data_IF_795265433998
#
_entry.id   IF_795265433998
#
_cell.length_a   1.000
_cell.length_b   1.000
_cell.length_c   1.000
_cell.angle_alpha   90.00
_cell.angle_beta   90.00
_cell.angle_gamma   90.00
#
_symmetry.space_group_name_H-M   'P 1'
#
loop_
_entity.id
_entity.type
_entity.pdbx_description
1 polymer ?
#
# COMPACT_ATOMS: atom_id res chain seq x y z
N UNK A 1 -11.73 -21.04 5.90
CA UNK A 1 -12.45 -20.65 6.37
C UNK A 1 -12.05 -20.08 7.85
N UNK A 2 -12.33 -19.19 8.61
CA UNK A 2 -12.30 -19.21 9.83
C UNK A 2 -13.01 -20.62 10.74
N UNK A 3 -12.53 -21.10 11.64
CA UNK A 3 -12.84 -22.18 12.79
C UNK A 3 -13.64 -22.12 13.85
N UNK A 4 -13.64 -20.81 14.45
CA UNK A 4 -14.39 -20.31 15.20
C UNK A 4 -14.96 -18.84 15.01
N UNK A 5 -15.94 -18.19 15.91
CA UNK A 5 -16.59 -16.93 15.33
C UNK A 5 -15.92 -15.82 14.88
N UNK A 6 -16.11 -15.00 13.75
CA UNK A 6 -16.10 -14.12 13.13
C UNK A 6 -16.00 -12.81 13.73
N UNK A 7 -15.31 -12.15 13.95
CA UNK A 7 -15.40 -10.79 15.08
C UNK A 7 -15.44 -9.76 14.50
N UNK A 8 -15.13 -10.02 13.27
CA UNK A 8 -14.42 -8.83 12.23
C UNK A 8 -14.27 -9.08 10.51
N UNK A 9 -14.81 -8.47 9.67
CA UNK A 9 -14.37 -8.31 8.34
C UNK A 9 -14.21 -7.12 7.67
N UNK A 10 -13.16 -6.07 7.42
CA UNK A 10 -12.59 -5.17 6.65
C UNK A 10 -12.24 -4.91 5.44
N UNK A 11 -12.66 -4.25 4.73
CA UNK A 11 -11.79 -4.09 3.18
C UNK A 11 -10.62 -3.11 3.71
N UNK A 12 -9.65 -3.34 3.27
CA UNK A 12 -8.44 -2.22 3.35
C UNK A 12 -9.08 -1.10 2.09
N UNK A 13 -8.44 0.43 2.53
CA UNK A 13 -8.89 1.23 1.46
C UNK A 13 -8.18 1.23 0.34
N UNK A 14 -7.09 0.86 0.61
CA UNK A 14 -6.31 1.37 -0.58
C UNK A 14 -5.44 0.45 -1.34
N UNK A 15 -5.40 -1.24 -0.58
CA UNK A 15 -5.22 -2.99 -1.35
C UNK A 15 -6.39 -3.34 -1.30
N UNK A 16 -6.28 -4.24 -2.46
CA UNK A 16 -7.17 -5.61 -2.85
C UNK A 16 -7.52 -6.33 -1.66
N UNK A 17 -7.74 -5.83 -0.39
CA UNK A 17 -7.26 -7.04 0.58
C UNK A 17 -8.60 -6.56 2.14
N UNK A 18 -9.26 -8.06 1.61
CA UNK A 18 -10.17 -7.99 2.84
C UNK A 18 -9.05 -8.92 4.21
N UNK A 19 -9.60 -8.20 5.65
CA UNK A 19 -9.22 -8.45 6.76
C UNK A 19 -10.01 -8.67 7.75
N UNK A 20 -9.65 -9.94 8.13
CA UNK A 20 -11.18 -10.67 9.27
C UNK A 20 -10.19 -11.30 10.47
N UNK A 21 -10.82 -10.84 11.26
CA UNK A 21 -10.49 -12.11 12.40
C UNK A 21 -11.37 -12.47 13.05
N UNK A 22 -10.77 -13.36 14.10
CA UNK A 22 -11.79 -14.48 14.56
C UNK A 22 -11.30 -15.08 16.31
N UNK A 23 -12.40 -15.84 16.84
CA UNK A 23 -12.13 -15.85 18.10
C UNK A 23 -11.50 -17.05 18.08
N UNK A 24 -10.90 -17.56 16.83
CA UNK A 24 -9.97 -18.99 16.29
C UNK A 24 -8.16 -18.38 16.95
N UNK A 25 -8.18 -17.24 16.96
CA UNK A 25 -6.70 -15.99 17.10
C UNK A 25 -6.31 -16.07 15.99
N UNK A 26 -6.89 -16.03 15.08
CA UNK A 26 -6.11 -16.42 13.46
C UNK A 26 -7.13 -14.57 13.31
N UNK A 27 -6.05 -14.13 12.41
CA UNK A 27 -6.47 -13.47 11.52
C UNK A 27 -5.90 -13.59 9.54
N UNK A 28 -6.90 -13.36 8.73
CA UNK A 28 -6.91 -13.77 7.59
C UNK A 28 -6.96 -12.74 6.68
N UNK A 29 -5.76 -12.94 6.16
CA UNK A 29 -5.88 -11.86 4.78
C UNK A 29 -6.41 -12.74 3.33
N UNK A 30 -7.70 -12.06 3.01
CA UNK A 30 -8.45 -12.42 1.69
C UNK A 30 -7.97 -11.25 0.64
N UNK A 31 -7.87 -11.81 -0.71
CA UNK A 31 -7.97 -10.61 -2.09
C UNK A 31 -9.73 -10.11 -2.19
N UNK A 32 -9.57 -9.33 -2.55
CA UNK A 32 -10.95 -8.90 -2.61
C UNK A 32 -11.23 -9.32 -3.80
N UNK A 33 -10.47 -9.24 -5.21
CA UNK A 33 -11.32 -9.80 -6.21
C UNK A 33 -11.07 -11.44 -6.29
N UNK A 34 -10.54 -12.31 -5.69
CA UNK A 34 -10.77 -13.49 -6.39
C UNK A 34 -11.42 -14.10 -5.08
N UNK A 35 -11.92 -13.50 -3.78
CA UNK A 35 -11.57 -14.33 -2.76
C UNK A 35 -10.77 -15.47 -2.08
N UNK A 36 -9.67 -15.14 -2.71
CA UNK A 36 -8.44 -16.13 -2.11
C UNK A 36 -8.16 -15.86 -1.10
N UNK A 37 -7.87 -17.34 0.12
CA UNK A 37 -6.88 -16.60 1.36
C UNK A 37 -5.60 -16.34 0.72
N UNK A 38 -5.00 -15.14 1.00
CA UNK A 38 -3.79 -14.98 1.00
C UNK A 38 -2.59 -15.39 2.32
N UNK A 39 -2.47 -14.78 3.10
CA UNK A 39 -2.16 -15.03 4.37
C UNK A 39 -3.50 -15.74 5.76
N UNK A 40 -2.28 -16.27 6.35
CA UNK A 40 -2.93 -16.73 8.05
C UNK A 40 -1.76 -15.78 8.92
N UNK A 41 -2.19 -14.87 9.40
CA UNK A 41 -1.45 -14.53 10.95
C UNK A 41 -1.86 -15.40 12.01
N UNK A 42 -1.29 -16.00 12.81
CA UNK A 42 -1.28 -16.20 14.06
C UNK A 42 -0.52 -15.42 15.24
N UNK A 43 -0.90 -14.87 15.80
CA UNK A 43 0.04 -13.95 16.91
C UNK A 43 0.04 -14.77 18.26
N UNK A 44 -0.76 -15.64 18.88
CA UNK A 44 -0.46 -16.73 19.81
C UNK A 44 -1.25 -15.45 20.94
N UNK A 45 -1.94 -14.91 20.64
CA UNK A 45 -2.64 -13.56 21.92
C UNK A 45 -4.24 -14.15 22.22
N UNK A 46 -4.18 -15.06 21.85
CA UNK A 46 -5.67 -15.81 22.10
C UNK A 46 -6.64 -14.94 21.18
N UNK A 47 -7.98 -14.47 21.13
CA UNK A 47 -9.23 -14.49 20.27
C UNK A 47 -8.62 -12.93 19.97
N UNK A 48 -9.29 -12.55 18.37
CA UNK A 48 -9.10 -11.63 18.05
C UNK A 48 -10.51 -10.73 18.08
N UNK A 49 -10.80 -9.55 18.61
CA UNK A 49 -12.04 -9.08 18.83
C UNK A 49 -11.89 -7.50 18.26
N UNK A 50 -11.11 -7.05 17.57
CA UNK A 50 -11.46 -5.80 17.30
C UNK A 50 -9.80 -5.02 16.14
N UNK A 51 -10.80 -4.45 15.33
CA UNK A 51 -9.66 -3.81 14.37
C UNK A 51 -9.97 -2.25 14.01
N UNK A 52 -8.95 -1.80 14.00
CA UNK A 52 -9.30 -0.35 13.49
C UNK A 52 -7.72 0.04 12.62
N UNK A 53 -8.29 0.30 11.24
CA UNK A 53 -7.38 1.02 10.06
C UNK A 53 -7.27 2.19 10.11
N UNK A 54 -6.06 2.85 9.41
CA UNK A 54 -5.93 4.25 8.70
C UNK A 54 -6.57 4.32 7.35
N UNK A 55 -7.42 4.94 7.35
CA UNK A 55 -8.12 5.53 5.83
C UNK A 55 -7.26 5.70 4.86
N UNK A 56 -6.13 6.47 5.48
CA UNK A 56 -4.81 7.15 4.20
C UNK A 56 -3.74 6.37 4.23
N UNK A 57 -3.52 4.96 5.06
CA UNK A 57 -2.21 4.65 5.26
C UNK A 57 -2.52 3.35 5.34
N UNK A 58 -1.24 2.80 5.50
CA UNK A 58 -1.51 0.90 5.25
C UNK A 58 -1.39 -0.15 6.68
N UNK A 59 -1.22 1.17 7.81
CA UNK A 59 -1.38 0.56 9.15
C UNK A 59 -2.83 0.44 9.62
N UNK A 60 -2.73 -0.73 10.43
CA UNK A 60 -4.30 -1.32 11.02
C UNK A 60 -3.97 -1.81 12.54
N UNK A 61 -4.52 -1.66 13.70
CA UNK A 61 -4.29 -2.15 14.65
C UNK A 61 -5.35 -3.48 14.92
N UNK A 62 -4.75 -4.65 15.64
CA UNK A 62 -5.73 -5.40 15.96
C UNK A 62 -5.46 -5.58 17.77
N UNK A 63 -6.81 -6.08 17.96
CA UNK A 63 -6.84 -6.08 19.49
C UNK A 63 -7.48 -7.58 19.58
N UNK A 64 -6.61 -8.20 20.76
CA UNK A 64 -6.71 -9.63 20.97
C UNK A 64 -7.11 -9.56 22.71
N UNK A 65 -7.38 -10.41 23.34
CA UNK A 65 -7.70 -10.76 24.61
C UNK A 65 -6.00 -10.58 25.41
N UNK A 66 -5.25 -10.97 24.95
CA UNK A 66 -3.95 -11.00 25.69
C UNK A 66 -2.96 -9.68 25.34
N UNK A 67 -3.52 -8.97 24.42
CA UNK A 67 -3.37 -7.62 23.96
C UNK A 67 -3.03 -7.11 22.47
N UNK A 68 -2.57 -6.13 22.08
CA UNK A 68 -2.84 -5.70 20.47
C UNK A 68 -1.29 -5.40 19.86
N UNK A 69 -1.93 -5.16 18.67
CA UNK A 69 -0.65 -5.41 17.22
C UNK A 69 -0.90 -4.25 16.19
N UNK A 70 0.55 -3.85 16.04
CA UNK A 70 -0.05 -2.48 15.03
C UNK A 70 0.94 -3.35 13.97
N UNK A 71 0.39 -3.63 12.78
CA UNK A 71 0.95 -3.82 11.67
C UNK A 71 0.72 -2.36 10.30
N UNK A 72 2.06 -2.86 9.52
CA UNK A 72 1.89 -2.12 8.32
C UNK A 72 2.02 -3.26 7.37
N UNK A 73 1.03 -3.15 6.04
CA UNK A 73 1.43 -3.60 5.19
C UNK A 73 1.60 -2.91 3.64
N UNK A 74 3.02 -3.72 3.44
CA UNK A 74 3.47 -2.84 2.18
C UNK A 74 4.19 -1.06 2.38
N UNK A 75 5.04 -0.80 1.48
CA UNK A 75 5.40 0.74 2.07
C UNK A 75 4.67 1.66 1.69
N UNK A 76 4.42 3.11 2.30
CA UNK A 76 3.73 3.97 2.17
C UNK A 76 4.16 4.80 1.24
N UNK A 77 6.01 4.99 1.14
CA UNK A 77 6.64 5.67 0.17
C UNK A 77 6.70 5.01 -1.07
N UNK A 78 6.04 5.87 -1.95
CA UNK A 78 6.08 5.64 -3.38
C UNK A 78 7.37 5.58 -3.97
N UNK A 79 8.13 4.04 -4.49
CA UNK A 79 9.27 3.50 -5.16
C UNK A 79 9.33 4.79 -6.23
N UNK A 80 10.36 5.87 -6.35
CA UNK A 80 10.25 7.04 -7.37
C UNK A 80 11.82 6.76 -7.48
N UNK A 81 11.66 7.02 -9.36
CA UNK A 81 12.87 7.41 -9.75
C UNK A 81 13.21 8.69 -10.75
N UNK A 82 14.02 9.27 -10.83
CA UNK A 82 14.22 10.62 -11.73
C UNK A 82 15.71 10.27 -12.65
N UNK A 83 15.65 10.72 -13.87
CA UNK A 83 16.83 10.92 -15.04
C UNK A 83 16.92 12.42 -15.38
N UNK A 84 18.47 12.21 -15.54
CA UNK A 84 19.01 13.71 -15.65
C UNK A 84 18.12 13.80 -16.66
N UNK A 85 17.28 13.91 -17.66
CA UNK A 85 16.45 14.43 -18.06
C UNK A 85 15.07 15.05 -18.04
N UNK A 86 15.02 14.84 -16.46
CA UNK A 86 13.47 15.62 -16.32
C UNK A 86 12.26 14.58 -15.62
N UNK A 87 12.40 13.15 -16.41
CA UNK A 87 11.60 11.80 -16.14
C UNK A 87 11.80 12.09 -14.91
N UNK A 88 9.94 11.59 -14.66
CA UNK A 88 10.14 11.24 -13.40
C UNK A 88 8.92 9.75 -13.52
N UNK A 89 9.24 8.79 -12.64
CA UNK A 89 8.39 8.20 -12.91
C UNK A 89 8.26 7.58 -11.32
N UNK A 90 6.70 6.74 -10.63
CA UNK A 90 7.05 6.64 -9.40
C UNK A 90 5.58 5.39 -9.68
N UNK A 91 5.88 4.10 -8.51
CA UNK A 91 5.03 3.56 -8.29
C UNK A 91 4.14 4.57 -7.45
N UNK A 92 3.09 4.00 -7.39
CA UNK A 92 1.66 3.58 -6.49
C UNK A 92 0.96 2.09 -6.49
N UNK A 93 0.98 1.57 -5.63
CA UNK A 93 0.56 0.29 -5.47
C UNK A 93 0.75 -0.40 -6.57
N UNK A 94 0.29 -0.76 -7.57
CA UNK A 94 0.18 -1.41 -8.77
C UNK A 94 0.45 -0.92 -9.72
N UNK A 95 0.04 0.87 -10.03
CA UNK A 95 0.30 1.20 -10.88
C UNK A 95 1.83 2.20 -11.17
N UNK A 96 2.09 2.38 -12.21
CA UNK A 96 3.66 2.77 -12.75
C UNK A 96 3.30 3.87 -13.18
N UNK A 97 3.23 5.16 -12.47
CA UNK A 97 3.03 6.86 -13.25
C UNK A 97 4.50 7.14 -13.72
N UNK A 98 4.15 8.11 -14.22
CA UNK A 98 5.29 9.33 -15.02
C UNK A 98 4.97 10.19 -15.72
N UNK A 99 5.93 11.42 -15.33
CA UNK A 99 5.29 12.40 -15.71
C UNK A 99 7.25 13.36 -16.25
N UNK A 100 7.30 14.39 -17.43
CA UNK A 100 8.18 14.66 -17.58
C UNK A 100 8.60 15.91 -17.28
N UNK A 101 9.44 16.73 -16.39
CA UNK A 101 9.76 18.20 -15.37
C UNK A 101 10.66 18.48 -16.91
N UNK A 102 11.07 18.57 -17.57
CA UNK A 102 12.03 18.58 -19.15
C UNK A 102 11.55 20.19 -18.80
N UNK A 103 10.38 20.39 -19.04
CA UNK A 103 9.39 21.23 -19.75
C UNK A 103 9.18 22.53 -19.13
N UNK A 104 9.66 22.28 -18.01
CA UNK A 104 9.62 23.51 -16.57
C UNK A 104 11.14 24.66 -17.34
N UNK A 105 10.31 25.67 -17.71
CA UNK A 105 11.45 26.62 -17.99
C UNK A 105 11.71 26.89 -16.64
N UNK A 106 13.16 27.42 -16.75
CA UNK A 106 14.30 27.98 -15.18
C UNK A 106 13.69 28.98 -14.63
N UNK A 107 12.92 29.77 -15.45
CA UNK A 107 12.07 31.05 -14.49
C UNK A 107 11.36 30.86 -13.89
N UNK A 108 10.53 29.64 -14.13
CA UNK A 108 9.00 29.16 -13.21
C UNK A 108 9.06 28.25 -12.45
N UNK A 109 10.60 28.05 -11.89
CA UNK A 109 11.14 27.25 -10.77
C UNK A 109 10.36 27.67 -9.70
N UNK A 110 9.27 27.18 -9.17
CA UNK A 110 8.82 27.05 -7.40
C UNK A 110 10.09 27.24 -6.74
N UNK A 111 9.39 27.88 -5.78
CA UNK A 111 10.28 28.11 -4.14
C UNK A 111 10.28 26.53 -3.58
N UNK A 112 11.27 26.50 -3.25
CA UNK A 112 11.49 24.85 -2.35
C UNK A 112 10.59 24.49 -2.04
N UNK A 113 10.06 23.47 -1.63
CA UNK A 113 8.84 23.04 -0.73
C UNK A 113 8.01 23.46 -1.83
N UNK A 114 7.44 24.29 -2.46
CA UNK A 114 5.80 24.63 -3.12
C UNK A 114 5.31 23.16 -4.11
N UNK A 115 4.66 22.59 -4.58
CA UNK A 115 3.85 21.86 -5.36
C UNK A 115 3.65 22.18 -6.11
N UNK A 116 4.42 21.53 -7.39
CA UNK A 116 4.23 21.84 -9.12
C UNK A 116 2.98 20.38 -8.99
N UNK A 117 1.89 21.41 -10.38
CA UNK A 117 1.19 20.37 -10.34
C UNK A 117 1.85 20.14 -12.34
N UNK A 118 1.81 18.62 -12.57
CA UNK A 118 2.01 18.32 -13.75
C UNK A 118 1.38 16.82 -14.34
N UNK A 119 1.53 16.88 -15.73
CA UNK A 119 0.84 15.66 -16.21
C UNK A 119 0.93 14.29 -15.82
N UNK A 120 0.48 13.56 -14.82
CA UNK A 120 0.72 12.36 -14.97
C UNK A 120 -0.29 11.38 -16.02
N UNK A 121 0.97 10.57 -16.35
CA UNK A 121 0.64 9.57 -17.46
C UNK A 121 0.84 8.22 -16.90
N UNK A 122 -0.02 7.45 -17.26
CA UNK A 122 0.06 5.40 -16.57
C UNK A 122 1.14 5.21 -17.75
N UNK A 123 2.10 4.66 -17.02
CA UNK A 123 3.03 4.16 -17.77
C UNK A 123 3.03 2.61 -18.43
N UNK A 124 2.32 2.07 -17.02
CA UNK A 124 2.27 0.47 -17.46
C UNK A 124 1.52 0.23 -15.55
N UNK A 125 1.19 -1.15 -15.94
CA UNK A 125 0.64 -1.72 -14.51
C UNK A 125 1.77 -2.47 -13.76
N UNK A 126 2.11 -3.16 -12.72
CA UNK A 126 2.78 -4.16 -12.40
C UNK A 126 1.74 -5.21 -11.41
N UNK A 127 2.36 -6.45 -11.74
CA UNK A 127 1.13 -7.36 -11.18
C UNK A 127 1.50 -8.11 -9.72
N UNK A 128 2.90 -6.92 -9.50
CA UNK A 128 3.40 -7.66 -8.22
C UNK A 128 3.83 -5.85 -7.40
N UNK A 129 3.57 -5.55 -6.43
CA UNK A 129 3.71 -4.20 -5.74
C UNK A 129 5.38 -4.28 -6.17
N UNK A 130 5.36 -2.95 -6.65
CA UNK A 130 7.05 -2.65 -6.99
C UNK A 130 7.34 -2.09 -5.96
N UNK A 131 8.77 -3.10 -5.29
CA UNK A 131 9.47 -2.61 -3.94
C UNK A 131 10.59 -1.57 -3.94
N UNK A 132 11.03 -1.59 -5.63
CA UNK A 132 12.28 -0.63 -5.96
C UNK A 132 12.14 -0.52 -7.55
N UNK A 133 12.47 1.36 -7.44
CA UNK A 133 11.94 1.80 -9.19
C UNK A 133 13.31 1.96 -9.32
N UNK A 134 13.94 1.81 -10.70
CA UNK A 134 15.32 2.41 -11.36
C UNK A 134 15.33 2.94 -12.61
N UNK A 135 15.71 3.80 -13.06
CA UNK A 135 15.69 4.35 -14.48
C UNK A 135 16.97 3.32 -14.91
N UNK A 136 17.17 2.60 -16.19
CA UNK A 136 18.25 2.21 -16.74
C UNK A 136 19.11 3.19 -16.79
N UNK A 137 20.44 2.80 -16.76
CA UNK A 137 21.41 3.63 -17.25
C UNK A 137 21.62 4.42 -18.28
N UNK A 138 20.87 3.73 -18.94
CA UNK A 138 20.74 4.42 -20.78
C UNK A 138 19.35 5.26 -20.80
N UNK A 139 18.96 5.92 -20.13
CA UNK A 139 17.48 6.51 -19.79
C UNK A 139 16.31 5.79 -19.99
#
# INVERSE_FOLDING_TARGET
GHTSNVSYAVFHTSLPLIISGSEDGTIKLWHSNTYRLENTLDYGLERAWSIAYKKTGNDFALGFDEGAVVIKIGKEEPSVSMDNSGKLVWAKNAEVLGTNLGGLVPAELPADGQRINVGVREIGGSEVYATNLVHSPNG
#
